data_IF_105102282404
#
_entry.id   IF_105102282404
#
_cell.length_a   1.000
_cell.length_b   1.000
_cell.length_c   1.000
_cell.angle_alpha   90.00
_cell.angle_beta   90.00
_cell.angle_gamma   90.00
#
_symmetry.space_group_name_H-M   'P 1'
#
loop_
_entity.id
_entity.type
_entity.pdbx_description
1 polymer ?
#
# COMPACT_ATOMS: atom_id res chain seq x y z
N UNK A 1 -21.65 30.56 2.23
CA UNK A 1 -20.58 30.02 1.49
C UNK A 1 -20.09 29.54 3.47
N UNK A 2 -19.60 28.47 4.00
CA UNK A 2 -19.36 27.28 4.81
C UNK A 2 -18.05 27.63 4.29
N UNK A 3 -16.45 27.82 5.17
CA UNK A 3 -15.49 27.08 4.45
C UNK A 3 -15.48 26.35 5.11
N UNK A 4 -15.21 25.05 4.26
CA UNK A 4 -14.81 23.34 4.32
C UNK A 4 -13.63 23.74 5.31
N UNK A 5 -12.99 23.67 6.60
CA UNK A 5 -12.28 23.08 7.19
C UNK A 5 -11.58 22.15 6.62
N UNK A 6 -10.51 21.97 6.02
CA UNK A 6 -9.76 20.51 5.38
C UNK A 6 -9.03 20.20 7.18
N UNK A 7 -9.49 19.28 7.54
CA UNK A 7 -8.96 18.83 8.71
C UNK A 7 -7.21 18.43 7.96
N UNK A 8 -6.29 18.90 8.63
CA UNK A 8 -4.96 18.45 8.31
C UNK A 8 -4.75 17.94 9.49
N UNK A 9 -4.69 16.80 9.26
CA UNK A 9 -4.48 15.60 10.28
C UNK A 9 -3.07 15.69 10.92
N UNK A 10 -2.48 16.30 12.23
CA UNK A 10 -1.55 16.47 12.45
C UNK A 10 -0.85 14.42 12.52
N UNK A 11 0.37 15.10 11.32
CA UNK A 11 1.52 14.06 11.52
C UNK A 11 2.41 14.74 12.56
N UNK A 12 2.11 14.68 13.73
CA UNK A 12 3.19 15.27 14.65
C UNK A 12 4.03 14.12 14.84
N UNK A 13 5.37 14.73 14.60
CA UNK A 13 6.73 13.79 14.75
C UNK A 13 7.02 13.07 15.71
N UNK A 14 6.50 11.41 15.41
CA UNK A 14 6.57 11.03 16.49
C UNK A 14 7.56 10.19 17.06
N UNK A 15 7.97 10.66 18.08
CA UNK A 15 9.44 10.48 18.80
C UNK A 15 9.26 8.74 18.43
N UNK A 16 10.26 7.89 17.94
CA UNK A 16 10.58 6.37 17.75
C UNK A 16 10.16 6.03 19.69
N UNK A 17 8.95 4.99 19.13
CA UNK A 17 8.72 4.41 20.53
C UNK A 17 9.71 3.50 20.61
N UNK A 18 9.85 2.38 21.89
CA UNK A 18 10.56 1.45 21.98
C UNK A 18 10.05 0.50 21.34
N UNK A 19 9.11 0.26 21.01
CA UNK A 19 8.65 -1.22 20.34
C UNK A 19 8.24 -0.35 18.69
N UNK A 20 8.70 0.75 18.21
CA UNK A 20 8.22 1.23 17.00
C UNK A 20 9.93 -0.17 15.91
N UNK A 21 9.50 -0.36 14.74
CA UNK A 21 10.25 -0.63 13.95
C UNK A 21 12.24 -0.57 13.82
N UNK A 22 12.47 -1.31 13.97
CA UNK A 22 14.42 -0.93 13.18
C UNK A 22 14.53 0.05 12.22
N UNK A 23 15.52 0.91 12.52
CA UNK A 23 15.87 1.85 11.09
C UNK A 23 15.64 1.59 10.26
N UNK A 24 15.45 2.01 9.17
CA UNK A 24 15.75 1.23 7.49
C UNK A 24 16.86 1.35 6.78
N UNK A 25 16.69 -0.28 6.78
CA UNK A 25 18.12 -1.37 6.14
C UNK A 25 17.85 -2.23 5.03
N UNK A 26 18.72 -2.13 4.77
CA UNK A 26 18.78 -3.19 3.22
C UNK A 26 19.32 -4.97 3.50
N UNK A 27 18.50 -5.65 3.40
CA UNK A 27 18.43 -6.86 3.76
C UNK A 27 17.73 -8.44 2.76
N UNK A 28 18.06 -9.12 2.78
CA UNK A 28 17.25 -10.53 2.28
C UNK A 28 16.40 -11.01 3.05
N UNK A 29 16.18 -10.77 4.31
CA UNK A 29 15.28 -11.52 4.90
C UNK A 29 14.05 -12.03 4.76
N UNK A 30 14.18 -13.56 4.11
CA UNK A 30 12.66 -14.34 4.01
C UNK A 30 11.84 -14.35 4.91
N UNK A 31 10.84 -13.75 5.02
CA UNK A 31 9.71 -13.90 5.71
C UNK A 31 9.11 -15.25 6.26
N UNK A 32 8.91 -15.88 6.99
CA UNK A 32 7.85 -17.63 7.21
C UNK A 32 6.82 -17.30 6.74
N UNK A 33 6.73 -18.04 5.93
CA UNK A 33 5.31 -18.27 4.55
C UNK A 33 4.40 -19.15 4.96
N UNK A 34 4.75 -20.14 6.38
CA UNK A 34 3.56 -21.13 6.35
C UNK A 34 2.49 -20.56 7.12
N UNK A 35 2.57 -18.91 7.54
CA UNK A 35 1.24 -18.41 8.12
C UNK A 35 1.05 -16.97 6.88
N UNK A 36 1.46 -17.80 5.96
CA UNK A 36 0.87 -16.92 4.34
C UNK A 36 -0.69 -16.64 4.44
N UNK A 37 -1.46 -18.03 4.75
CA UNK A 37 -2.90 -17.42 4.75
C UNK A 37 -3.86 -16.65 4.92
N UNK A 38 -3.34 -15.60 5.88
CA UNK A 38 -3.98 -14.20 6.53
C UNK A 38 -2.32 -13.04 5.62
N UNK A 39 -2.79 -13.13 4.63
CA UNK A 39 -2.28 -12.24 3.63
C UNK A 39 -2.38 -10.30 4.08
N UNK A 40 -3.19 -10.27 5.35
CA UNK A 40 -3.13 -9.04 5.52
C UNK A 40 -1.94 -8.71 6.70
N UNK A 41 -1.92 -10.09 7.30
CA UNK A 41 -0.38 -9.97 8.65
C UNK A 41 0.95 -9.51 7.85
N UNK A 42 1.12 -9.93 6.78
CA UNK A 42 1.94 -10.09 6.05
C UNK A 42 3.58 -8.83 5.45
N UNK A 43 4.17 -8.41 6.88
CA UNK A 43 4.91 -6.98 7.00
C UNK A 43 6.15 -7.60 5.77
N UNK A 44 6.35 -6.22 4.80
CA UNK A 44 7.12 -6.62 3.50
C UNK A 44 7.66 -5.29 4.07
N UNK A 45 9.40 -4.69 3.55
CA UNK A 45 9.94 -3.82 3.72
C UNK A 45 11.07 -3.66 2.99
N UNK A 46 12.09 -2.96 3.59
CA UNK A 46 13.40 -2.53 2.78
C UNK A 46 14.01 -3.94 3.11
N UNK A 47 13.74 -4.93 3.88
CA UNK A 47 14.60 -6.27 4.82
C UNK A 47 13.69 -7.02 4.89
N UNK A 48 12.72 -7.20 4.64
CA UNK A 48 12.13 -8.36 4.82
C UNK A 48 11.23 -8.35 3.64
N UNK A 49 11.45 -9.76 3.12
CA UNK A 49 10.85 -10.57 1.43
C UNK A 49 10.28 -11.67 1.23
N UNK A 50 9.48 -11.71 0.86
CA UNK A 50 8.63 -13.23 0.18
C UNK A 50 9.62 -14.19 -0.35
N UNK A 51 9.66 -14.81 -0.66
CA UNK A 51 10.60 -15.81 -1.48
C UNK A 51 10.15 -15.73 -2.85
N UNK A 52 10.84 -16.08 -3.73
CA UNK A 52 10.45 -16.30 -5.02
C UNK A 52 9.31 -17.94 -5.05
N UNK A 53 7.94 -17.25 -5.11
CA UNK A 53 6.90 -17.95 -5.37
C UNK A 53 5.89 -18.09 -6.64
N UNK A 54 5.36 -19.51 -6.41
CA UNK A 54 4.17 -18.84 -7.40
C UNK A 54 3.43 -17.59 -7.69
N UNK A 55 2.97 -17.39 -8.51
CA UNK A 55 1.41 -16.15 -8.44
C UNK A 55 0.28 -16.90 -7.49
N UNK A 56 -0.36 -16.01 -6.28
CA UNK A 56 -1.35 -16.61 -5.96
C UNK A 56 -2.53 -17.02 -6.98
N UNK A 57 -3.02 -18.04 -6.53
CA UNK A 57 -4.48 -19.53 -6.89
C UNK A 57 -5.64 -18.90 -6.76
N UNK A 58 -6.03 -17.72 -5.74
CA UNK A 58 -7.19 -16.51 -5.59
C UNK A 58 -6.96 -15.46 -6.63
N UNK A 59 -6.13 -15.49 -7.66
CA UNK A 59 -6.28 -13.83 -8.04
C UNK A 59 -7.52 -13.65 -9.12
N UNK A 60 -8.17 -12.77 -8.92
CA UNK A 60 -9.31 -12.81 -10.04
C UNK A 60 -9.47 -10.69 -10.68
N UNK A 61 -10.14 -10.42 -11.06
CA UNK A 61 -9.78 -9.30 -11.83
C UNK A 61 -10.69 -8.60 -11.03
N UNK A 62 -10.06 -6.62 -10.69
CA UNK A 62 -10.20 -5.62 -10.62
C UNK A 62 -11.73 -4.93 -10.70
N UNK A 63 -12.30 -5.52 -12.23
CA UNK A 63 -13.78 -5.36 -12.61
C UNK A 63 -14.74 -6.57 -12.36
N UNK A 64 -14.61 -7.42 -11.23
CA UNK A 64 -15.55 -7.70 -10.54
C UNK A 64 -15.84 -7.31 -9.27
N UNK A 65 -15.23 -5.91 -8.67
CA UNK A 65 -15.49 -5.13 -7.98
C UNK A 65 -15.89 -3.55 -8.83
N UNK A 66 -16.41 -3.58 -9.87
CA UNK A 66 -16.74 -2.93 -11.15
C UNK A 66 -15.90 -1.73 -11.51
N UNK A 67 -14.67 -1.95 -11.67
CA UNK A 67 -13.45 -1.13 -11.92
C UNK A 67 -13.02 -1.63 -13.51
N UNK A 68 -12.91 -0.33 -14.01
CA UNK A 68 -12.85 -0.65 -15.66
C UNK A 68 -11.65 -1.56 -16.06
N UNK A 69 -10.70 -1.80 -15.16
CA UNK A 69 -9.20 -2.55 -15.98
C UNK A 69 -9.31 -3.89 -15.55
N UNK A 70 -8.11 -4.25 -15.63
CA UNK A 70 -7.94 -6.43 -16.48
C UNK A 70 -6.94 -6.37 -15.04
N UNK A 71 -6.20 -5.77 -14.38
CA UNK A 71 -5.61 -5.52 -12.97
C UNK A 71 -5.94 -6.94 -11.94
N UNK A 72 -5.18 -7.62 -11.56
CA UNK A 72 -5.49 -9.00 -10.21
C UNK A 72 -5.12 -7.96 -9.15
N UNK A 73 -6.12 -9.05 -8.56
CA UNK A 73 -6.00 -8.69 -6.69
C UNK A 73 -6.56 -10.38 -6.23
N UNK A 74 -6.51 -10.50 -4.77
CA UNK A 74 -6.96 -11.47 -5.01
C UNK A 74 -8.40 -11.70 -4.24
N UNK A 75 -9.55 -12.71 -4.46
CA UNK A 75 -10.84 -12.80 -4.54
C UNK A 75 -11.36 -11.85 -3.36
N UNK A 76 -10.39 -12.13 -1.98
CA UNK A 76 -11.00 -11.63 -0.52
C UNK A 76 -11.29 -9.63 -0.66
N UNK A 77 -10.30 -9.13 -1.80
CA UNK A 77 -10.28 -7.96 -1.56
C UNK A 77 -11.49 -7.44 -2.36
N UNK A 78 -12.34 -8.27 -3.04
CA UNK A 78 -13.24 -7.48 -4.50
C UNK A 78 -14.38 -7.11 -3.52
N UNK A 79 -15.10 -7.44 -2.49
CA UNK A 79 -16.49 -7.22 -1.94
C UNK A 79 -15.71 -5.44 -0.97
N UNK A 80 -14.76 -5.33 -0.76
CA UNK A 80 -14.60 -4.30 -0.14
C UNK A 80 -13.69 -3.24 -0.91
N UNK A 81 -13.20 -3.48 -2.33
CA UNK A 81 -13.13 -2.87 -2.78
C UNK A 81 -14.19 -2.62 -3.79
N UNK A 82 -15.27 -3.06 -4.16
CA UNK A 82 -16.72 -2.82 -4.68
C UNK A 82 -17.08 -1.69 -3.34
N UNK A 83 -17.16 -1.87 -2.30
CA UNK A 83 -18.41 -0.94 -1.17
C UNK A 83 -17.39 0.64 -1.46
N UNK A 84 -15.75 0.38 -1.53
CA UNK A 84 -15.22 1.64 -1.58
C UNK A 84 -15.68 2.06 -3.15
N UNK A 85 -15.49 1.44 -4.17
CA UNK A 85 -15.88 2.52 -5.27
C UNK A 85 -17.02 2.89 -5.53
N UNK A 86 -18.22 2.20 -4.77
CA UNK A 86 -19.40 2.84 -4.46
C UNK A 86 -19.92 3.79 -3.92
N UNK A 87 -19.28 3.89 -2.70
CA UNK A 87 -19.15 5.15 -1.60
C UNK A 87 -18.42 6.24 -2.32
N UNK A 88 -17.52 5.52 -3.16
CA UNK A 88 -16.68 7.24 -3.84
C UNK A 88 -17.35 8.12 -4.50
N UNK A 89 -18.39 6.89 -5.99
CA UNK A 89 -19.29 7.16 -6.80
C UNK A 89 -20.05 7.87 -6.46
N UNK A 90 -20.98 7.82 -4.96
CA UNK A 90 -21.76 8.44 -4.39
C UNK A 90 -21.48 9.48 -3.47
N UNK A 91 -20.16 9.90 -3.88
CA UNK A 91 -19.93 10.71 -3.01
C UNK A 91 -19.51 12.30 -4.37
N UNK A 92 -19.71 11.58 -5.54
CA UNK A 92 -19.32 12.10 -6.77
C UNK A 92 -18.00 11.72 -7.71
N UNK A 93 -17.07 11.14 -6.89
CA UNK A 93 -15.82 11.11 -7.45
C UNK A 93 -15.37 9.65 -8.07
N UNK A 94 -14.56 9.67 -9.21
CA UNK A 94 -14.24 9.06 -9.66
C UNK A 94 -12.73 8.33 -9.60
N UNK A 95 -12.86 7.19 -9.36
CA UNK A 95 -11.38 6.27 -9.04
C UNK A 95 -11.16 5.56 -10.38
N UNK A 96 -10.08 4.78 -10.31
CA UNK A 96 -9.52 4.14 -11.29
C UNK A 96 -8.40 3.30 -10.74
N UNK A 97 -8.13 1.97 -11.04
CA UNK A 97 -6.69 1.20 -10.84
C UNK A 97 -5.90 1.25 -11.98
N UNK A 98 -4.60 1.86 -11.55
CA UNK A 98 -3.81 2.22 -11.72
C UNK A 98 -2.83 0.85 -11.84
N UNK A 99 -2.73 0.32 -10.67
CA UNK A 99 -1.56 -0.90 -10.74
C UNK A 99 -2.40 -2.05 -9.58
N UNK A 100 -2.25 -3.11 -9.31
CA UNK A 100 -2.09 -4.21 -8.59
C UNK A 100 -1.04 -5.11 -8.62
N UNK A 101 -1.75 -6.69 -7.80
CA UNK A 101 -0.82 -7.61 -8.36
C UNK A 101 -0.04 -7.30 -9.35
N UNK A 102 1.35 -7.92 -8.70
CA UNK A 102 2.54 -7.87 -10.01
C UNK A 102 3.17 -9.20 -9.21
N UNK A 103 3.00 -9.92 -10.09
CA UNK A 103 4.45 -11.40 -10.03
C UNK A 103 6.16 -10.55 -9.84
N UNK A 104 6.99 -12.03 -8.99
CA UNK A 104 7.73 -11.55 -8.54
C UNK A 104 9.15 -11.22 -9.78
N UNK A 105 9.19 -11.76 -11.13
CA UNK A 105 9.19 -11.79 -12.25
C UNK A 105 9.10 -10.47 -12.97
N UNK A 106 7.40 -9.95 -12.72
CA UNK A 106 7.20 -8.61 -13.17
C UNK A 106 8.21 -7.36 -12.09
N UNK A 107 7.71 -7.54 -10.95
CA UNK A 107 8.48 -6.79 -9.71
C UNK A 107 10.14 -6.89 -10.21
N UNK A 108 10.71 -7.59 -10.71
CA UNK A 108 12.37 -7.05 -10.81
C UNK A 108 12.58 -5.99 -12.19
N UNK A 109 11.29 -6.63 -13.25
CA UNK A 109 11.74 -5.73 -14.33
C UNK A 109 11.15 -4.18 -14.19
N UNK A 110 9.89 -3.96 -13.11
CA UNK A 110 10.09 -3.11 -12.68
C UNK A 110 10.96 -1.97 -12.01
N UNK A 111 11.65 -2.81 -11.06
CA UNK A 111 12.75 -2.41 -10.26
C UNK A 111 13.54 -1.89 -11.27
N UNK A 112 14.17 -3.02 -11.85
CA UNK A 112 15.41 -2.69 -12.87
C UNK A 112 15.57 -1.71 -13.63
N UNK A 113 14.24 -1.52 -14.53
CA UNK A 113 13.62 -0.25 -15.01
C UNK A 113 13.77 1.17 -14.09
N UNK A 114 13.22 1.27 -13.01
CA UNK A 114 13.74 2.54 -12.02
C UNK A 114 15.46 2.73 -11.94
N UNK A 115 16.14 1.27 -11.45
CA UNK A 115 17.62 1.35 -11.40
C UNK A 115 18.21 2.29 -12.86
N UNK A 116 17.77 1.85 -14.13
CA UNK A 116 17.78 2.46 -15.43
C UNK A 116 17.56 3.78 -15.36
N UNK A 117 16.90 4.79 -14.52
CA UNK A 117 16.00 5.92 -14.82
C UNK A 117 16.97 6.84 -13.48
N UNK A 118 17.16 5.84 -12.57
CA UNK A 118 17.52 6.74 -11.53
C UNK A 118 18.62 6.79 -10.77
N UNK A 119 19.42 5.63 -10.98
CA UNK A 119 20.47 4.55 -10.36
C UNK A 119 19.81 4.15 -8.94
N UNK A 120 20.55 2.87 -8.90
CA UNK A 120 20.08 1.88 -7.73
C UNK A 120 19.74 2.80 -6.06
N UNK A 121 20.38 3.29 -5.67
CA UNK A 121 20.23 4.45 -4.08
C UNK A 121 18.98 4.95 -4.02
N UNK A 122 18.67 5.40 -5.47
CA UNK A 122 17.16 6.27 -5.29
C UNK A 122 16.41 5.30 -5.72
N UNK A 123 16.57 4.55 -7.06
CA UNK A 123 15.57 3.35 -7.46
C UNK A 123 15.09 2.58 -5.90
N UNK A 124 15.77 2.63 -4.99
CA UNK A 124 15.77 1.48 -3.86
C UNK A 124 14.48 2.24 -2.53
N UNK A 125 14.14 3.42 -2.93
CA UNK A 125 13.63 4.12 -1.91
C UNK A 125 11.88 4.30 -2.46
N UNK A 126 11.96 5.29 -4.09
CA UNK A 126 10.48 4.60 -4.68
C UNK A 126 10.34 3.19 -5.48
N UNK A 127 10.64 2.48 -5.46
CA UNK A 127 10.61 0.74 -5.61
C UNK A 127 10.96 0.49 -5.41
N UNK A 128 9.94 -1.25 -4.41
CA UNK A 128 10.43 -1.99 -3.86
C UNK A 128 11.82 -3.18 -4.57
N UNK A 129 12.15 -3.82 -4.20
CA UNK A 129 13.26 -4.99 -4.74
C UNK A 129 11.78 -6.15 -4.53
N UNK A 130 12.47 -7.09 -5.64
CA UNK A 130 11.69 -8.45 -5.57
C UNK A 130 11.37 -9.32 -4.36
N UNK A 131 10.33 -9.54 -3.95
CA UNK A 131 10.14 -10.29 -3.01
C UNK A 131 10.01 -9.04 -1.66
N UNK A 132 10.00 -7.50 -2.01
CA UNK A 132 9.55 -6.90 -1.13
C UNK A 132 8.37 -6.12 -1.59
N UNK A 133 7.94 -6.32 -2.27
CA UNK A 133 6.64 -5.10 -2.93
C UNK A 133 5.81 -5.91 -2.47
N UNK A 134 4.62 -4.91 -1.74
CA UNK A 134 3.15 -5.19 -1.44
C UNK A 134 1.94 -5.70 -2.31
N UNK A 135 2.42 -5.38 -3.73
CA UNK A 135 1.96 -5.79 -4.85
C UNK A 135 1.91 -7.22 -5.16
N UNK A 136 3.19 -7.89 -4.67
CA UNK A 136 3.06 -9.82 -5.16
C UNK A 136 2.18 -10.23 -3.38
N UNK A 137 1.92 -9.61 -3.02
CA UNK A 137 0.87 -10.08 -2.14
C UNK A 137 -0.38 -10.39 -2.81
N UNK A 138 -0.74 -9.10 -3.80
CA UNK A 138 -2.50 -9.54 -4.13
C UNK A 138 -3.49 -8.59 -3.53
N UNK A 139 -2.55 -7.62 -2.79
CA UNK A 139 -3.75 -7.08 -1.61
C UNK A 139 -3.21 -5.18 -1.87
N UNK A 140 -2.11 -5.21 -2.40
CA UNK A 140 -1.94 -3.38 -2.49
C UNK A 140 -2.52 -3.24 -4.24
N UNK A 141 -2.82 -2.13 -4.27
CA UNK A 141 -3.72 -1.62 -5.18
C UNK A 141 -2.97 -0.18 -5.32
N UNK A 142 -2.37 0.95 -6.79
CA UNK A 142 -2.41 2.02 -7.22
C UNK A 142 -3.49 2.64 -7.30
N UNK A 143 -3.93 3.71 -7.09
CA UNK A 143 -5.70 4.27 -7.29
C UNK A 143 -5.22 5.57 -7.97
N UNK A 144 -5.72 6.27 -8.91
CA UNK A 144 -5.41 7.37 -9.35
C UNK A 144 -7.18 8.01 -9.36
N UNK A 145 -7.12 9.38 -9.95
CA UNK A 145 -8.20 10.26 -10.80
C UNK A 145 -8.65 9.49 -11.77
N UNK A 146 -9.96 8.92 -12.33
CA UNK A 146 -10.25 8.46 -13.66
C UNK A 146 -9.94 9.47 -14.76
N UNK A 147 -9.51 8.87 -15.92
CA UNK A 147 -8.96 10.07 -17.10
C UNK A 147 -8.92 11.21 -16.54
N UNK A 148 -8.13 10.97 -15.26
CA UNK A 148 -6.96 12.63 -14.88
C UNK A 148 -5.47 11.78 -15.28
N UNK A 149 -4.18 12.14 -14.86
CA UNK A 149 -3.16 12.19 -15.03
C UNK A 149 -2.61 10.54 -14.23
N UNK A 150 -1.15 9.66 -14.42
CA UNK A 150 -0.79 8.76 -13.17
C UNK A 150 -0.64 9.79 -12.00
N UNK A 151 -0.76 9.11 -10.85
CA UNK A 151 -0.47 9.68 -9.48
C UNK A 151 0.48 10.62 -9.30
N UNK A 152 1.61 9.83 -9.48
CA UNK A 152 2.85 10.51 -9.48
C UNK A 152 3.10 11.37 -10.48
N UNK A 153 3.37 11.74 -11.55
CA UNK A 153 2.89 12.95 -11.91
C UNK A 153 2.57 14.31 -12.03
N UNK A 154 1.64 14.46 -10.50
CA UNK A 154 1.26 15.23 -10.10
C UNK A 154 2.12 15.71 -8.75
N UNK A 155 2.24 17.24 -8.43
CA UNK A 155 3.04 17.23 -7.35
C UNK A 155 2.38 16.47 -5.87
N UNK A 156 1.35 16.50 -5.68
CA UNK A 156 0.64 15.60 -4.81
C UNK A 156 -0.57 15.04 -4.90
N UNK A 157 -1.15 13.66 -5.16
CA UNK A 157 -2.30 13.23 -5.62
C UNK A 157 -3.05 13.55 -4.23
N UNK A 158 -2.80 13.39 -3.20
CA UNK A 158 -3.71 13.44 -1.91
C UNK A 158 -4.15 14.66 -2.07
N UNK A 159 -4.00 15.97 -2.46
CA UNK A 159 -4.77 16.81 -2.99
C UNK A 159 -5.96 17.19 -4.10
N UNK A 160 -6.24 16.29 -4.70
CA UNK A 160 -7.46 15.83 -5.50
C UNK A 160 -8.38 15.49 -4.83
N UNK A 161 -9.81 15.99 -5.21
CA UNK A 161 -11.01 15.16 -4.50
C UNK A 161 -10.99 13.67 -4.26
N UNK A 162 -10.40 12.78 -5.10
CA UNK A 162 -10.31 11.20 -4.63
C UNK A 162 -9.23 10.93 -3.61
N UNK A 163 -8.13 11.42 -4.01
CA UNK A 163 -7.06 10.83 -2.99
C UNK A 163 -7.15 11.72 -1.60
N UNK A 164 -7.72 12.91 -1.23
CA UNK A 164 -8.35 13.15 -0.12
C UNK A 164 -9.43 12.66 0.68
N UNK A 165 -10.35 12.23 -0.23
CA UNK A 165 -11.66 11.40 -0.03
C UNK A 165 -10.82 9.81 0.63
N UNK A 166 -9.96 9.00 0.17
CA UNK A 166 -9.28 7.84 0.19
C UNK A 166 -8.87 7.88 1.78
N UNK A 167 -7.93 9.14 1.62
CA UNK A 167 -7.26 9.14 3.27
C UNK A 167 -7.98 9.21 3.97
N UNK A 168 -9.58 9.75 4.17
CA UNK A 168 -10.41 9.77 5.60
C UNK A 168 -11.29 8.71 5.17
N UNK A 169 -11.08 7.49 4.11
CA UNK A 169 -12.15 6.85 4.37
C UNK A 169 -11.47 5.39 3.94
N UNK A 170 -10.90 5.47 3.54
CA UNK A 170 -10.14 4.10 2.74
C UNK A 170 -10.44 3.23 3.58
N UNK A 171 -9.58 3.26 5.37
CA UNK A 171 -9.69 2.19 5.93
C UNK A 171 -11.24 1.69 6.51
N UNK A 172 -12.04 2.02 6.05
CA UNK A 172 -13.59 1.94 6.27
C UNK A 172 -13.89 0.14 5.31
N UNK A 173 -13.40 0.22 4.30
CA UNK A 173 -13.01 -1.07 3.44
C UNK A 173 -11.51 -1.50 3.80
N UNK A 174 -10.83 -1.75 4.29
CA UNK A 174 -9.68 -2.56 5.40
C UNK A 174 -8.86 -2.12 4.09
N UNK A 175 -8.76 -0.60 3.83
CA UNK A 175 -7.51 -0.17 3.06
C UNK A 175 -6.62 0.90 3.92
N UNK A 176 -5.01 0.67 4.07
CA UNK A 176 -4.73 1.82 4.42
C UNK A 176 -3.38 2.26 3.37
N UNK A 177 -3.16 3.57 3.51
CA UNK A 177 -2.09 4.02 2.91
C UNK A 177 -1.04 3.96 3.37
N UNK A 178 0.05 2.78 2.66
CA UNK A 178 0.96 2.00 3.21
C UNK A 178 2.05 3.38 3.50
N UNK A 179 2.69 4.09 2.57
CA UNK A 179 3.41 4.92 2.82
C UNK A 179 3.16 6.83 2.46
N UNK A 180 2.83 6.81 3.88
CA UNK A 180 2.19 8.59 4.06
C UNK A 180 3.60 9.72 4.34
N UNK A 181 3.45 10.73 4.02
CA UNK A 181 4.54 12.14 3.95
C UNK A 181 4.98 11.87 5.48
N UNK A 182 6.19 12.45 5.31
CA UNK A 182 6.44 12.40 6.96
C UNK A 182 7.17 11.43 7.77
N UNK A 183 6.47 10.07 6.98
CA UNK A 183 6.77 8.92 7.99
C UNK A 183 8.06 8.34 7.14
N UNK A 184 8.55 8.09 6.02
CA UNK A 184 9.96 7.90 4.99
C UNK A 184 10.83 6.96 6.01
N UNK A 185 11.15 7.51 7.34
CA UNK A 185 12.36 7.04 7.70
C UNK A 185 11.83 5.63 8.86
N UNK A 186 10.63 5.43 8.89
CA UNK A 186 9.29 4.55 9.45
C UNK A 186 8.70 3.22 9.13
N UNK A 187 8.50 3.46 7.31
CA UNK A 187 8.01 2.93 6.05
C UNK A 187 9.28 2.33 5.32
N UNK A 188 10.21 3.01 5.59
CA UNK A 188 11.32 3.11 4.28
C UNK A 188 11.24 3.24 2.83
N UNK A 189 10.26 3.84 2.53
CA UNK A 189 10.03 4.39 1.25
C UNK A 189 9.59 5.45 1.31
N UNK A 190 9.96 6.56 -0.18
CA UNK A 190 9.53 7.69 -0.27
C UNK A 190 7.77 7.65 -0.28
N UNK A 191 7.11 9.00 -0.10
CA UNK A 191 5.66 9.42 -0.08
C UNK A 191 4.59 8.77 -1.49
N UNK A 192 4.10 7.76 -1.28
CA UNK A 192 3.22 7.23 -2.28
C UNK A 192 1.64 7.32 -1.88
N UNK A 193 0.99 8.84 -2.52
CA UNK A 193 -0.15 9.01 -1.76
C UNK A 193 -1.11 8.02 -2.88
N UNK A 194 -0.56 7.46 -4.28
CA UNK A 194 -1.41 6.06 -4.47
C UNK A 194 -2.02 4.94 -4.22
N UNK A 195 -0.81 4.70 -3.51
CA UNK A 195 -0.58 2.95 -2.75
C UNK A 195 -1.58 2.66 -1.96
N UNK A 196 -2.46 1.73 -1.70
CA UNK A 196 -3.18 1.64 -0.40
C UNK A 196 -3.37 -0.15 -0.42
N UNK A 197 -2.89 -0.65 0.87
CA UNK A 197 -2.55 -1.78 1.09
C UNK A 197 -3.73 -2.39 2.08
N UNK A 198 -4.85 -3.57 1.09
CA UNK A 198 -5.84 -4.25 2.25
C UNK A 198 -5.51 -5.22 2.63
N UNK A 199 -6.02 -5.39 4.07
CA UNK A 199 -5.89 -5.75 5.64
C UNK A 199 -6.73 -5.76 6.11
N UNK A 200 -8.13 -6.00 5.68
CA UNK A 200 -9.56 -5.90 6.15
C UNK A 200 -9.67 -5.20 7.10
N UNK A 201 -11.21 -4.40 7.16
CA UNK A 201 -11.89 -4.08 7.93
C UNK A 201 -11.35 -3.44 9.04
N UNK A 202 -11.31 -4.33 10.19
CA UNK A 202 -10.84 -4.54 11.41
C UNK A 202 -9.44 -3.66 12.24
N UNK A 203 -8.74 -4.42 11.06
CA UNK A 203 -6.54 -4.26 11.33
C UNK A 203 -7.02 -3.03 10.58
N UNK A 204 -7.11 -2.24 9.54
CA UNK A 204 -7.03 -0.91 8.86
C UNK A 204 -8.12 0.21 9.92
N UNK A 205 -8.95 -0.10 10.42
CA UNK A 205 -9.63 0.18 11.71
C UNK A 205 -8.95 0.71 12.67
N UNK A 206 -8.06 -0.29 13.20
CA UNK A 206 -7.06 -0.46 14.21
C UNK A 206 -5.55 0.28 13.84
N UNK A 207 -5.23 -0.06 12.48
CA UNK A 207 -4.22 1.22 11.92
C UNK A 207 -4.41 2.79 12.20
N UNK A 208 -5.83 3.28 11.43
CA UNK A 208 -6.18 4.11 11.41
C UNK A 208 -6.69 5.23 12.65
N UNK A 209 -7.07 4.30 13.73
CA UNK A 209 -7.14 4.49 15.16
C UNK A 209 -5.84 5.13 15.85
N UNK A 210 -4.42 3.96 15.57
CA UNK A 210 -3.84 3.94 15.89
C UNK A 210 -3.23 5.43 15.88
N UNK A 211 -3.36 5.45 14.71
CA UNK A 211 -1.98 6.87 14.27
C UNK A 211 -0.85 6.79 13.61
N UNK A 212 -0.59 5.45 13.66
CA UNK A 212 1.34 4.98 12.62
C UNK A 212 0.52 4.40 11.32
N UNK A 213 1.48 4.58 10.38
CA UNK A 213 1.86 3.63 9.30
C UNK A 213 1.72 1.97 9.82
N UNK A 214 1.51 1.58 8.11
CA UNK A 214 1.10 0.34 8.65
C UNK A 214 2.42 -0.39 9.15
N UNK A 215 3.39 -0.46 8.17
CA UNK A 215 5.07 -1.01 9.36
C UNK A 215 5.26 -1.04 10.47
N UNK A 216 4.78 0.32 10.51
CA UNK A 216 5.15 0.61 12.82
C UNK A 216 3.75 -0.60 13.51
N UNK A 217 2.61 -0.50 12.44
CA UNK A 217 1.15 -0.93 13.54
C UNK A 217 1.89 -2.93 13.53
N UNK A 218 2.16 -3.38 12.22
CA UNK A 218 2.44 -4.61 12.00
C UNK A 218 3.37 -5.40 12.96
N UNK A 219 4.85 -4.27 12.87
CA UNK A 219 6.11 -4.65 13.64
C UNK A 219 5.88 -4.80 15.45
N UNK A 220 4.76 -4.00 15.67
CA UNK A 220 4.36 -3.75 17.24
C UNK A 220 3.49 -5.26 17.26
N UNK A 221 2.88 -5.42 16.82
CA UNK A 221 1.38 -6.62 16.84
C UNK A 221 1.80 -7.95 15.99
N UNK A 222 2.83 -7.88 15.10
CA UNK A 222 2.86 -9.42 14.17
C UNK A 222 4.57 -9.14 13.79
N UNK A 223 5.41 -8.98 14.81
CA UNK A 223 7.03 -9.07 14.33
C UNK A 223 7.14 -10.02 13.46
N UNK A 224 8.29 -9.68 12.30
CA UNK A 224 8.17 -10.48 11.41
C UNK A 224 9.00 -11.82 11.39
N UNK A 225 8.70 -12.96 11.67
CA UNK A 225 9.59 -14.07 11.62
C UNK A 225 10.68 -14.59 10.39
N UNK A 226 11.48 -14.54 11.19
CA UNK A 226 12.79 -14.84 9.96
C UNK A 226 12.62 -16.20 9.61
N UNK A 227 12.80 -17.37 8.35
CA UNK A 227 13.24 -18.36 8.24
C UNK A 227 14.57 -18.80 8.82
N UNK A 228 14.20 -19.94 9.52
CA UNK A 228 15.87 -20.87 10.21
C UNK A 228 16.84 -20.80 8.98
#
# INVERSE_FOLDING_TARGET
>A
MLLATVALWPWALAQVAPDDPPPCTYGDVVVDVDHLRDHALVLLDTTYRLPETPDPSDLVRVREAGFASDHLVRAVVIDDLRALREDAEAAGLALEVQSAYRSFAYQRQVFDGWVARLGEAQARRVSARPGHSEHQLGTAIDLRTRGGPAPWDLADWARTPEGAWLVQHAHRYGFVLSYPAGEEERTCYDYEPWHYRWVGRELAGAVHEAGVPLRVWLWRHHPPQALP
#
